data_IF_015291985952
#
_entry.id   IF_015291985952
#
_cell.length_a   1.000
_cell.length_b   1.000
_cell.length_c   1.000
_cell.angle_alpha   90.00
_cell.angle_beta   90.00
_cell.angle_gamma   90.00
#
_symmetry.space_group_name_H-M   'P 1'
#
loop_
_entity.id
_entity.type
_entity.pdbx_description
1 polymer ?
#
# COMPACT_ATOMS: atom_id res chain seq x y z
N UNK A 1 1.95 66.43 -7.38
CA UNK A 1 0.60 67.07 -7.67
C UNK A 1 -0.86 66.05 -6.67
N UNK A 2 -1.24 66.18 -5.91
CA UNK A 2 -2.37 65.67 -5.08
C UNK A 2 -2.37 64.41 -4.76
N UNK A 3 -1.73 65.34 -3.30
CA UNK A 3 -3.43 64.73 -1.95
C UNK A 3 -3.13 63.46 -1.40
N UNK A 4 -2.76 63.31 -0.10
CA UNK A 4 -3.65 63.09 1.42
C UNK A 4 -5.09 62.84 1.58
N UNK A 5 -5.01 61.77 2.06
CA UNK A 5 -6.10 60.69 3.25
C UNK A 5 -5.61 59.57 3.44
N UNK A 6 -5.34 59.29 5.05
CA UNK A 6 -5.79 59.69 6.51
C UNK A 6 -7.47 59.44 6.47
N UNK A 7 -7.61 58.34 6.89
CA UNK A 7 -9.22 58.14 7.64
C UNK A 7 -8.80 56.73 8.90
N UNK A 8 -8.41 57.13 10.06
CA UNK A 8 -8.76 56.25 10.72
C UNK A 8 -10.46 55.56 11.59
N UNK A 9 -10.65 54.46 11.21
CA UNK A 9 -11.83 53.99 12.22
C UNK A 9 -11.29 52.71 12.64
N UNK A 10 -11.20 53.18 13.98
CA UNK A 10 -11.12 51.97 15.26
C UNK A 10 -12.67 51.84 15.65
N UNK A 11 -12.62 50.66 16.25
CA UNK A 11 -14.33 50.57 16.91
C UNK A 11 -15.33 49.43 16.23
N UNK A 12 -14.78 48.05 16.53
CA UNK A 12 -15.76 46.82 17.51
C UNK A 12 -17.41 46.99 17.46
N UNK A 13 -18.05 45.63 17.01
CA UNK A 13 -19.06 45.30 17.87
C UNK A 13 -18.87 43.65 17.85
N UNK A 14 -18.78 42.92 18.82
CA UNK A 14 -18.69 41.58 19.51
C UNK A 14 -20.12 41.17 19.37
N UNK A 15 -20.64 39.92 18.71
CA UNK A 15 -21.92 39.47 19.67
C UNK A 15 -21.90 37.83 18.32
N UNK A 16 -21.44 36.83 18.94
CA UNK A 16 -21.60 35.85 19.60
C UNK A 16 -22.89 34.74 19.29
N UNK A 17 -22.97 33.60 19.77
CA UNK A 17 -23.53 32.23 19.81
C UNK A 17 -23.76 31.92 18.14
N UNK A 18 -23.19 30.34 17.82
CA UNK A 18 -23.32 29.14 18.59
C UNK A 18 -24.07 28.47 18.36
N UNK A 19 -24.05 27.32 17.40
CA UNK A 19 -25.09 26.25 17.67
C UNK A 19 -23.92 24.95 17.39
N UNK A 20 -23.54 24.19 17.98
CA UNK A 20 -22.66 23.23 17.95
C UNK A 20 -23.96 21.78 17.87
N UNK A 21 -23.65 20.79 17.21
CA UNK A 21 -24.21 19.59 17.24
C UNK A 21 -23.54 19.17 16.01
N UNK A 22 -22.72 17.63 16.04
CA UNK A 22 -22.39 16.93 16.71
C UNK A 22 -22.00 15.48 16.42
N UNK A 23 -20.57 14.70 16.55
CA UNK A 23 -20.02 13.70 16.45
C UNK A 23 -18.75 13.47 16.47
N UNK A 24 -17.70 13.98 17.79
CA UNK A 24 -18.09 13.02 18.21
C UNK A 24 -17.02 11.64 17.62
N UNK A 25 -15.59 11.33 17.44
CA UNK A 25 -14.93 10.55 17.50
C UNK A 25 -15.98 9.22 17.62
N UNK A 26 -15.66 8.24 16.77
CA UNK A 26 -15.11 7.05 16.43
C UNK A 26 -13.92 6.80 16.43
N UNK A 27 -12.46 6.33 17.44
CA UNK A 27 -12.21 5.34 18.04
C UNK A 27 -12.63 3.99 16.96
N UNK A 28 -11.42 3.35 16.15
CA UNK A 28 -10.89 2.44 15.50
C UNK A 28 -9.60 2.88 15.96
N UNK A 29 -9.20 3.46 17.09
CA UNK A 29 -7.50 3.39 17.15
C UNK A 29 -7.86 1.76 18.33
N UNK A 30 -8.56 1.25 17.45
CA UNK A 30 -7.71 -0.41 18.41
C UNK A 30 -7.17 -1.03 17.95
N UNK A 31 -5.70 -0.14 17.24
CA UNK A 31 -4.55 -0.60 16.85
C UNK A 31 -3.71 -1.45 17.95
N UNK A 32 -4.28 -2.73 18.13
CA UNK A 32 -3.13 -3.03 19.02
C UNK A 32 -1.85 -3.07 18.76
N UNK A 33 -0.93 -2.69 18.99
CA UNK A 33 0.27 -1.84 19.02
C UNK A 33 1.23 -2.81 18.96
N UNK A 34 1.24 -4.04 17.15
CA UNK A 34 1.74 -4.75 16.98
C UNK A 34 1.24 -4.92 14.88
N UNK A 35 0.01 -4.53 14.80
CA UNK A 35 -0.64 -5.11 13.47
C UNK A 35 -0.87 -4.17 12.44
N UNK A 36 -0.36 -4.67 11.77
CA UNK A 36 -0.60 -3.39 10.65
C UNK A 36 -1.99 -3.50 10.11
N UNK A 37 -2.21 -1.94 9.52
CA UNK A 37 -3.50 -1.99 9.68
C UNK A 37 -3.94 -2.53 8.19
N UNK A 38 -5.66 -2.71 8.34
CA UNK A 38 -6.32 -3.79 7.64
C UNK A 38 -6.37 -3.05 5.87
N UNK A 39 -6.01 -1.82 5.75
CA UNK A 39 -6.39 -0.87 4.72
C UNK A 39 -4.56 -1.25 3.52
N UNK A 40 -3.46 -1.70 4.68
CA UNK A 40 -2.14 -1.95 3.94
C UNK A 40 -2.28 -3.54 3.70
N UNK A 41 -2.62 -4.27 4.68
CA UNK A 41 -2.84 -6.02 4.27
C UNK A 41 -3.59 -5.86 3.06
N UNK A 42 -4.80 -5.36 2.77
CA UNK A 42 -5.77 -5.63 1.82
C UNK A 42 -5.28 -5.34 0.45
N UNK A 43 -4.12 -4.13 0.70
CA UNK A 43 -3.41 -3.30 -0.39
C UNK A 43 -2.30 -4.88 -1.22
N UNK A 44 -1.55 -5.32 -0.11
CA UNK A 44 -0.22 -6.32 -0.30
C UNK A 44 -1.43 -7.70 -0.95
N UNK A 45 -2.77 -8.19 -0.25
CA UNK A 45 -3.07 -9.02 -0.20
C UNK A 45 -3.45 -8.87 -2.14
N UNK A 46 -3.78 -7.67 -2.63
CA UNK A 46 -3.88 -7.78 -3.80
C UNK A 46 -3.14 -7.66 -5.15
N UNK A 47 -1.93 -7.18 -4.15
CA UNK A 47 -0.67 -7.27 -5.03
C UNK A 47 -0.36 -8.24 -5.53
N UNK A 48 -0.64 -9.66 -4.24
CA UNK A 48 0.09 -10.94 -4.45
C UNK A 48 -0.92 -11.54 -5.92
N UNK A 49 -2.37 -11.52 -5.67
CA UNK A 49 -3.34 -11.59 -6.21
C UNK A 49 -2.96 -11.75 -8.01
N UNK A 50 -3.00 -9.82 -8.00
CA UNK A 50 -2.70 -9.50 -9.14
C UNK A 50 -1.27 -9.73 -10.13
N UNK A 51 -0.30 -10.72 -8.95
CA UNK A 51 0.92 -11.04 -9.73
C UNK A 51 0.58 -12.41 -9.95
N UNK A 52 -0.08 -13.49 -8.85
CA UNK A 52 -0.57 -14.52 -9.50
C UNK A 52 -1.52 -14.63 -10.60
N UNK A 53 -2.60 -13.32 -11.04
CA UNK A 53 -3.63 -13.70 -11.92
C UNK A 53 -2.50 -13.25 -13.33
N UNK A 54 -1.81 -12.81 -13.35
CA UNK A 54 -0.72 -12.43 -14.69
C UNK A 54 -0.03 -13.63 -14.80
N UNK A 55 0.30 -14.47 -14.57
CA UNK A 55 1.03 -15.74 -15.00
C UNK A 55 -0.09 -16.41 -16.13
N UNK A 56 -0.95 -16.09 -16.19
CA UNK A 56 -2.23 -16.62 -17.08
C UNK A 56 -1.81 -15.89 -18.44
N UNK A 57 -1.33 -15.25 -18.98
CA UNK A 57 -0.91 -14.38 -19.57
C UNK A 57 0.44 -14.75 -20.74
N UNK A 58 0.39 -15.08 -22.00
CA UNK A 58 1.31 -15.76 -22.59
C UNK A 58 2.44 -15.24 -22.55
N UNK A 59 2.42 -13.68 -23.19
CA UNK A 59 3.17 -12.80 -23.85
C UNK A 59 3.84 -12.24 -22.60
N UNK A 60 5.45 -12.59 -22.51
CA UNK A 60 6.62 -12.02 -21.28
C UNK A 60 6.08 -10.22 -21.08
N UNK A 61 6.06 -9.35 -22.14
CA UNK A 61 6.55 -8.18 -22.06
C UNK A 61 4.95 -7.52 -21.43
N UNK A 62 3.77 -8.37 -21.73
CA UNK A 62 2.59 -7.86 -21.11
C UNK A 62 2.69 -8.38 -19.67
N UNK A 63 3.32 -9.50 -19.06
CA UNK A 63 3.14 -9.80 -17.67
C UNK A 63 4.26 -8.78 -16.98
N UNK A 64 5.21 -8.71 -17.79
CA UNK A 64 6.17 -7.47 -16.70
C UNK A 64 5.58 -6.37 -16.60
N UNK A 65 4.72 -5.51 -17.77
CA UNK A 65 4.19 -4.41 -17.54
C UNK A 65 2.94 -4.55 -16.40
N UNK A 66 2.35 -6.07 -15.98
CA UNK A 66 1.55 -5.71 -15.51
C UNK A 66 2.17 -6.08 -13.98
N UNK A 67 3.13 -6.33 -13.79
CA UNK A 67 3.85 -6.55 -12.36
C UNK A 67 4.35 -5.51 -12.13
N UNK A 68 4.95 -4.51 -13.18
CA UNK A 68 5.23 -2.96 -12.64
C UNK A 68 3.90 -2.09 -12.49
N UNK A 69 2.57 -2.27 -12.89
CA UNK A 69 1.37 -1.82 -12.70
C UNK A 69 1.27 -2.11 -11.33
N UNK A 70 0.92 -3.01 -11.37
CA UNK A 70 0.69 -3.80 -9.85
C UNK A 70 2.05 -3.16 -8.82
N UNK A 71 2.77 -2.88 -8.72
CA UNK A 71 3.97 -2.68 -7.91
C UNK A 71 3.97 -0.91 -8.18
N UNK A 72 3.38 0.08 -8.92
CA UNK A 72 2.72 1.12 -8.54
C UNK A 72 1.59 1.41 -8.19
N UNK A 73 0.99 0.54 -7.91
CA UNK A 73 -0.26 0.64 -7.12
C UNK A 73 0.16 0.12 -5.68
N UNK A 74 1.03 -0.51 -5.40
CA UNK A 74 1.32 -1.06 -4.09
C UNK A 74 2.01 0.69 -3.19
N UNK A 75 2.88 1.17 -4.22
CA UNK A 75 3.72 1.95 -3.47
C UNK A 75 3.31 2.81 -2.49
N UNK A 76 2.28 3.65 -3.36
CA UNK A 76 1.90 4.68 -2.13
C UNK A 76 1.03 4.41 -1.24
N UNK A 77 0.55 3.18 -0.86
CA UNK A 77 -0.32 2.55 -0.03
C UNK A 77 1.30 2.20 1.13
N UNK A 78 2.21 1.69 0.94
CA UNK A 78 3.37 0.77 1.68
C UNK A 78 3.83 2.52 2.09
N UNK A 79 4.02 3.80 1.19
CA UNK A 79 4.94 5.19 1.76
C UNK A 79 3.49 5.30 3.06
N UNK A 80 1.87 5.44 2.47
CA UNK A 80 1.26 5.71 3.55
C UNK A 80 1.57 5.51 4.94
N UNK A 81 1.87 4.28 5.16
CA UNK A 81 2.20 3.23 6.27
C UNK A 81 3.83 3.37 6.59
N UNK A 82 5.00 4.08 5.94
CA UNK A 82 6.33 3.88 6.49
C UNK A 82 6.40 2.65 6.36
N UNK A 83 6.32 1.89 5.70
CA UNK A 83 6.87 0.35 5.14
C UNK A 83 7.41 0.31 3.57
N UNK A 84 7.93 1.30 2.64
CA UNK A 84 9.01 1.35 1.55
C UNK A 84 9.40 0.14 1.73
N UNK A 85 10.26 -0.33 2.88
CA UNK A 85 11.75 -0.98 2.46
C UNK A 85 10.86 -2.94 2.05
N UNK A 86 9.39 -2.51 2.16
CA UNK A 86 8.68 -3.66 1.31
C UNK A 86 8.02 -3.68 0.20
N UNK A 87 8.90 -2.88 -0.68
CA UNK A 87 8.94 -2.75 -2.53
C UNK A 87 10.41 -3.82 -2.21
N UNK A 88 11.22 -4.25 -1.75
CA UNK A 88 11.99 -4.85 -2.33
C UNK A 88 11.30 -6.48 -2.37
N UNK A 89 10.97 -6.86 -1.48
CA UNK A 89 10.08 -8.05 -0.45
C UNK A 89 9.06 -8.09 -2.43
N UNK A 90 8.26 -7.08 -2.40
CA UNK A 90 7.09 -7.16 -3.52
C UNK A 90 8.14 -7.50 -4.72
N UNK A 91 8.80 -6.90 -5.35
CA UNK A 91 9.67 -6.93 -5.93
C UNK A 91 10.38 -8.24 -6.63
N UNK A 92 11.16 -8.53 -5.60
CA UNK A 92 11.35 -10.42 -5.37
C UNK A 92 10.88 -11.08 -5.45
N UNK A 93 9.21 -10.94 -5.42
CA UNK A 93 8.22 -12.02 -5.18
C UNK A 93 7.62 -11.89 -6.66
N UNK A 94 7.45 -10.84 -7.64
CA UNK A 94 7.09 -10.85 -8.76
C UNK A 94 7.94 -11.35 -10.07
N UNK A 95 9.44 -11.08 -9.38
CA UNK A 95 10.14 -11.81 -10.13
C UNK A 95 10.75 -13.31 -10.34
N UNK A 96 10.70 -13.45 -8.80
CA UNK A 96 10.48 -15.39 -8.92
C UNK A 96 9.44 -15.85 -9.45
N UNK A 97 8.23 -15.24 -8.81
CA UNK A 97 6.91 -15.76 -9.67
C UNK A 97 7.49 -15.87 -11.73
N UNK A 98 7.82 -14.46 -11.81
CA UNK A 98 8.46 -15.09 -13.30
C UNK A 98 9.13 -15.80 -13.38
N UNK A 99 9.86 -16.15 -12.73
CA UNK A 99 11.47 -17.44 -12.80
C UNK A 99 10.59 -18.45 -12.79
N UNK A 100 10.02 -18.93 -11.98
CA UNK A 100 8.86 -20.10 -11.70
C UNK A 100 8.22 -20.21 -12.84
N UNK A 101 7.89 -19.50 -13.32
CA UNK A 101 6.65 -19.74 -14.55
C UNK A 101 7.69 -20.30 -16.04
N UNK A 102 8.76 -19.44 -15.96
CA UNK A 102 9.28 -19.74 -16.97
C UNK A 102 10.38 -20.48 -17.46
N UNK A 103 10.71 -21.14 -15.99
CA UNK A 103 12.07 -22.31 -15.59
C UNK A 103 11.90 -23.71 -15.99
N UNK A 104 12.00 -24.40 -16.61
CA UNK A 104 11.88 -25.54 -16.88
C UNK A 104 11.73 -26.35 -15.70
N UNK A 105 10.82 -27.12 -15.49
CA UNK A 105 10.35 -27.78 -13.37
C UNK A 105 11.43 -28.97 -13.70
N UNK A 106 12.34 -29.36 -14.82
CA UNK A 106 13.52 -30.38 -14.80
C UNK A 106 14.82 -29.41 -14.25
N UNK A 107 14.95 -28.14 -14.12
CA UNK A 107 15.99 -27.45 -14.41
C UNK A 107 16.49 -27.25 -12.76
N UNK A 108 17.68 -27.64 -12.25
CA UNK A 108 18.22 -27.34 -10.82
C UNK A 108 17.87 -26.32 -10.70
N UNK A 109 17.71 -25.10 -11.12
CA UNK A 109 17.23 -23.98 -10.27
C UNK A 109 15.80 -23.32 -9.86
N UNK A 110 14.93 -24.16 -10.58
CA UNK A 110 13.31 -24.51 -10.48
C UNK A 110 12.92 -24.72 -8.79
N UNK A 111 13.44 -25.78 -7.99
CA UNK A 111 13.19 -25.86 -6.41
C UNK A 111 13.19 -24.52 -5.68
N UNK A 112 15.02 -24.01 -6.20
CA UNK A 112 14.96 -22.76 -5.68
C UNK A 112 14.44 -21.49 -5.85
N UNK A 113 14.15 -21.26 -7.24
CA UNK A 113 12.97 -20.27 -7.68
C UNK A 113 11.78 -20.29 -6.97
N UNK A 114 11.34 -21.17 -6.95
CA UNK A 114 9.76 -21.93 -6.01
C UNK A 114 9.77 -21.16 -3.93
N UNK A 115 11.66 -21.92 -4.09
CA UNK A 115 11.59 -21.67 -2.56
C UNK A 115 11.86 -19.99 -2.29
N UNK A 116 12.78 -19.23 -3.15
CA UNK A 116 12.64 -17.67 -3.18
C UNK A 116 11.38 -16.98 -3.31
N UNK A 117 10.38 -17.43 -4.43
CA UNK A 117 9.33 -16.82 -4.04
C UNK A 117 8.24 -17.16 -3.22
N UNK A 118 8.21 -18.37 -2.76
CA UNK A 118 7.36 -18.60 -1.07
C UNK A 118 7.81 -17.63 -0.06
N UNK A 119 9.51 -17.61 -0.19
CA UNK A 119 9.92 -16.98 1.16
C UNK A 119 9.80 -15.26 0.67
N UNK A 120 9.76 -14.68 -0.71
CA UNK A 120 9.30 -13.24 -0.56
C UNK A 120 8.16 -13.32 -0.71
N UNK A 121 7.23 -14.18 -0.70
CA UNK A 121 5.28 -14.32 -0.03
C UNK A 121 5.21 -13.77 1.26
N UNK A 122 6.04 -14.95 1.63
CA UNK A 122 5.72 -14.72 2.96
C UNK A 122 6.19 -13.44 4.04
N UNK A 123 7.62 -13.35 3.69
CA UNK A 123 8.08 -11.87 3.62
C UNK A 123 7.09 -10.79 3.60
N UNK A 124 6.69 -10.44 2.07
CA UNK A 124 5.71 -9.48 2.03
C UNK A 124 4.23 -9.72 3.00
N UNK A 125 3.97 -10.89 3.22
CA UNK A 125 2.58 -11.19 3.93
C UNK A 125 2.70 -11.19 5.53
N UNK A 126 3.93 -11.34 6.08
CA UNK A 126 4.25 -11.24 7.57
C UNK A 126 3.73 -10.34 8.67
N UNK A 127 3.72 -9.16 8.14
CA UNK A 127 3.04 -7.94 9.18
C UNK A 127 1.27 -8.07 8.92
N UNK A 128 1.10 -8.80 8.54
CA UNK A 128 -0.48 -9.21 8.08
C UNK A 128 -0.73 -10.65 9.01
N UNK A 129 -0.20 -11.18 9.14
CA UNK A 129 -0.52 -12.75 9.72
C UNK A 129 -1.78 -12.61 10.79
N UNK A 130 -1.39 -11.74 11.64
CA UNK A 130 -2.78 -11.61 12.41
C UNK A 130 -4.33 -11.14 11.88
N UNK A 131 -4.16 -10.10 10.85
CA UNK A 131 -5.13 -9.97 9.48
C UNK A 131 -5.64 -11.32 8.84
N UNK A 132 -4.97 -12.28 8.65
CA UNK A 132 -5.34 -13.40 7.67
C UNK A 132 -6.30 -14.59 9.25
N UNK A 133 -5.94 -14.29 10.21
CA UNK A 133 -6.31 -15.52 11.18
C UNK A 133 -7.97 -15.14 11.76
N UNK A 134 -8.36 -13.52 11.17
CA UNK A 134 -9.94 -13.24 11.88
C UNK A 134 -10.42 -13.25 10.52
N UNK A 135 -10.22 -13.83 9.78
CA UNK A 135 -11.09 -13.82 8.38
C UNK A 135 -11.62 -15.26 7.74
#
# INVERSE_FOLDING_TARGET
MKKLALCLALVTVFLSMACIAGAQKSLGRGQLSGEAPSELCNAIEQYVAQIDATRAIRDKARREAKYTEAQKELAPVLKQYDKVQMLDAAASYAHYSELVLTTDPADVSFSDNVDKRLKSRTDLMEPCAPFTTQR
#
